data_IF_692599749745
#
_entry.id   IF_692599749745
#
_cell.length_a   1.000
_cell.length_b   1.000
_cell.length_c   1.000
_cell.angle_alpha   90.00
_cell.angle_beta   90.00
_cell.angle_gamma   90.00
#
_symmetry.space_group_name_H-M   'P 1'
#
loop_
_entity.id
_entity.type
_entity.pdbx_description
1 polymer ?
#
# COMPACT_ATOMS: atom_id res chain seq x y z
N UNK A 1 13.37 -58.77 -39.84
CA UNK A 1 12.84 -59.67 -39.00
C UNK A 1 13.49 -59.55 -37.58
N UNK A 2 12.74 -59.64 -36.54
CA UNK A 2 12.42 -59.88 -34.87
C UNK A 2 14.17 -58.82 -34.03
N UNK A 3 13.41 -58.35 -32.39
CA UNK A 3 12.72 -58.78 -32.21
C UNK A 3 12.92 -57.59 -30.61
N UNK A 4 11.78 -56.75 -30.05
CA UNK A 4 11.15 -57.36 -28.82
C UNK A 4 12.12 -57.59 -27.81
N UNK A 5 11.97 -56.75 -26.68
CA UNK A 5 12.23 -57.20 -25.58
C UNK A 5 12.18 -55.95 -24.35
N UNK A 6 11.08 -55.92 -23.48
CA UNK A 6 10.64 -55.28 -22.02
C UNK A 6 11.99 -54.05 -21.39
N UNK A 7 11.13 -52.92 -20.93
CA UNK A 7 10.45 -53.08 -19.48
C UNK A 7 11.22 -52.39 -18.43
N UNK A 8 10.44 -51.52 -17.37
CA UNK A 8 10.75 -51.48 -16.73
C UNK A 8 11.74 -50.77 -15.61
N UNK A 9 10.98 -49.33 -14.77
CA UNK A 9 11.39 -49.23 -13.38
C UNK A 9 12.50 -47.99 -13.06
N UNK A 10 12.58 -46.89 -13.07
CA UNK A 10 12.26 -46.52 -11.58
C UNK A 10 12.41 -44.87 -11.50
N UNK A 11 11.46 -44.76 -9.85
CA UNK A 11 11.24 -43.78 -9.07
C UNK A 11 10.99 -42.33 -9.47
N UNK A 12 10.39 -41.41 -9.40
CA UNK A 12 9.53 -40.07 -9.39
C UNK A 12 10.88 -39.21 -8.91
N UNK A 13 10.58 -38.18 -9.42
CA UNK A 13 11.15 -37.17 -8.74
C UNK A 13 10.06 -35.48 -8.95
N UNK A 14 9.96 -35.19 -8.18
CA UNK A 14 9.16 -33.48 -7.66
C UNK A 14 7.52 -32.92 -8.56
N UNK A 15 6.89 -33.09 -8.15
CA UNK A 15 5.94 -32.17 -7.72
C UNK A 15 6.71 -31.03 -7.75
N UNK A 16 6.46 -30.24 -8.85
CA UNK A 16 6.74 -28.23 -8.87
C UNK A 16 5.97 -28.20 -8.30
N UNK A 17 5.62 -28.02 -6.83
CA UNK A 17 4.69 -27.58 -6.22
C UNK A 17 4.75 -25.87 -6.60
N UNK A 18 4.65 -25.22 -7.31
CA UNK A 18 4.71 -23.18 -7.52
C UNK A 18 4.38 -23.20 -6.12
N UNK A 19 5.40 -22.61 -5.47
CA UNK A 19 4.82 -21.71 -4.18
C UNK A 19 5.15 -19.89 -4.89
N UNK A 20 3.89 -20.42 -5.05
CA UNK A 20 3.16 -18.74 -5.41
C UNK A 20 4.15 -18.07 -4.06
N UNK A 21 4.55 -17.02 -4.68
CA UNK A 21 5.37 -15.97 -3.79
C UNK A 21 4.09 -15.19 -3.23
N UNK A 22 3.26 -15.61 -2.11
CA UNK A 22 2.45 -14.72 -1.53
C UNK A 22 2.50 -14.50 -0.32
N UNK A 23 3.16 -12.88 -0.49
CA UNK A 23 3.29 -11.89 0.85
C UNK A 23 4.17 -12.52 2.09
N UNK A 24 5.61 -12.17 1.89
CA UNK A 24 6.56 -12.36 2.76
C UNK A 24 6.80 -11.13 3.65
N UNK A 25 5.77 -9.81 2.72
CA UNK A 25 5.95 -8.45 2.94
C UNK A 25 5.15 -8.12 4.96
N UNK A 26 4.28 -9.06 4.92
CA UNK A 26 3.16 -9.00 6.06
C UNK A 26 3.75 -9.23 7.29
N UNK A 27 4.61 -10.22 7.05
CA UNK A 27 5.92 -10.89 8.49
C UNK A 27 6.34 -9.57 8.82
N UNK A 28 7.14 -9.07 7.80
CA UNK A 28 7.96 -7.95 7.22
C UNK A 28 7.56 -6.93 8.36
N UNK A 29 5.84 -6.41 7.67
CA UNK A 29 5.66 -5.09 7.91
C UNK A 29 4.94 -5.14 9.42
N UNK A 30 4.74 -6.51 10.17
CA UNK A 30 4.54 -6.63 11.00
C UNK A 30 4.97 -6.33 12.02
N UNK A 31 6.73 -7.22 11.87
CA UNK A 31 7.51 -6.90 12.86
C UNK A 31 8.00 -5.62 12.81
N UNK A 32 8.01 -5.08 11.33
CA UNK A 32 8.51 -3.47 11.87
C UNK A 32 7.40 -2.97 12.48
N UNK A 33 6.27 -3.16 12.24
CA UNK A 33 5.03 -2.05 12.85
C UNK A 33 5.43 -2.59 14.63
N UNK A 34 5.56 -3.69 14.96
CA UNK A 34 5.88 -4.53 16.06
C UNK A 34 7.19 -3.42 17.10
N UNK A 35 8.13 -3.48 15.97
CA UNK A 35 9.28 -2.60 16.65
C UNK A 35 9.17 -1.33 16.90
N UNK A 36 8.05 -0.85 15.94
CA UNK A 36 8.01 0.50 15.85
C UNK A 36 6.89 1.42 17.26
N UNK A 37 6.44 0.13 17.71
CA UNK A 37 4.78 0.32 18.65
C UNK A 37 6.03 0.02 19.88
N UNK A 38 7.08 -0.51 19.93
CA UNK A 38 8.06 -0.66 21.12
C UNK A 38 8.87 0.86 21.10
N UNK A 39 8.79 1.21 20.19
CA UNK A 39 9.63 2.67 19.80
C UNK A 39 8.37 3.62 20.57
N UNK A 40 7.63 3.67 20.28
CA UNK A 40 6.70 4.92 20.19
C UNK A 40 5.99 4.83 21.54
N UNK A 41 6.42 4.77 22.83
CA UNK A 41 5.94 4.39 23.99
C UNK A 41 5.42 5.52 24.81
N UNK A 42 5.34 6.56 23.88
CA UNK A 42 4.75 7.88 24.46
C UNK A 42 3.88 9.29 23.70
N UNK A 43 3.94 8.60 22.51
CA UNK A 43 2.16 9.38 21.93
C UNK A 43 1.21 8.03 21.60
N UNK A 44 0.04 9.07 22.32
CA UNK A 44 -1.16 8.42 22.31
C UNK A 44 -1.90 8.46 20.98
N UNK A 45 -2.36 6.82 20.64
CA UNK A 45 -2.92 6.81 18.86
C UNK A 45 -2.03 5.94 18.00
N UNK A 46 -0.94 5.06 18.25
CA UNK A 46 -0.33 4.43 17.32
C UNK A 46 -1.03 3.31 16.85
N UNK A 47 -1.24 2.85 15.61
CA UNK A 47 -2.31 2.15 14.98
C UNK A 47 -1.55 0.64 14.91
N UNK A 48 -1.98 -0.08 15.88
CA UNK A 48 -1.40 -1.85 15.70
C UNK A 48 -0.89 -2.19 14.22
N UNK A 49 -0.05 -3.01 14.31
CA UNK A 49 0.57 -3.85 13.29
C UNK A 49 -1.01 -4.44 12.43
N UNK A 50 -1.27 -4.73 13.09
CA UNK A 50 -3.08 -5.35 12.98
C UNK A 50 -4.03 -4.63 12.24
N UNK A 51 -4.18 -3.21 12.67
CA UNK A 51 -4.70 -2.49 11.84
C UNK A 51 -4.05 -1.75 10.53
N UNK A 52 -2.71 -1.48 10.62
CA UNK A 52 -1.68 -0.89 9.38
C UNK A 52 -2.30 -2.45 8.38
N UNK A 53 -2.32 -3.37 8.67
CA UNK A 53 -2.08 -4.52 7.98
C UNK A 53 -3.86 -4.92 7.37
N UNK A 54 -4.68 -5.02 8.25
CA UNK A 54 -5.60 -4.98 8.09
C UNK A 54 -6.50 -3.86 6.95
N UNK A 55 -5.93 -2.65 7.18
CA UNK A 55 -6.00 -1.33 6.30
C UNK A 55 -5.35 -1.76 5.19
N UNK A 56 -4.09 -2.18 5.13
CA UNK A 56 -3.51 -2.74 3.75
C UNK A 56 -3.95 -3.58 2.89
N UNK A 57 -4.15 -4.60 3.82
CA UNK A 57 -4.77 -5.73 3.02
C UNK A 57 -6.37 -5.46 2.20
N UNK A 58 -6.92 -4.97 3.39
CA UNK A 58 -8.78 -5.11 2.66
C UNK A 58 -8.48 -3.44 1.73
N UNK A 59 -7.55 -3.17 1.33
CA UNK A 59 -7.52 -2.12 0.28
C UNK A 59 -8.04 -2.26 -0.55
N UNK A 60 -8.20 -2.98 -1.18
CA UNK A 60 -9.15 -3.73 -2.50
C UNK A 60 -10.39 -3.56 -2.55
N UNK A 61 -10.89 -2.78 -1.04
CA UNK A 61 -12.75 -2.69 -1.06
C UNK A 61 -13.24 -1.17 -0.99
N UNK A 62 -11.32 -0.28 -1.03
CA UNK A 62 -11.35 1.21 -0.65
C UNK A 62 -11.94 2.41 -1.79
N UNK A 63 -13.15 1.78 -2.29
CA UNK A 63 -13.76 2.33 -3.76
C UNK A 63 -14.62 3.68 -2.96
N UNK A 64 -14.91 4.28 -2.83
CA UNK A 64 -15.74 5.40 -1.69
C UNK A 64 -14.56 6.78 -2.73
N UNK A 65 -15.40 7.73 -3.28
CA UNK A 65 -14.73 9.01 -3.98
C UNK A 65 -14.31 9.63 -2.70
N UNK A 66 -14.85 9.76 -1.54
CA UNK A 66 -14.13 9.82 -0.26
C UNK A 66 -12.65 10.03 -0.17
N UNK A 67 -12.61 8.40 -0.11
CA UNK A 67 -11.27 7.99 0.29
C UNK A 67 -10.33 8.09 -1.18
N UNK A 68 -10.68 8.51 -2.26
CA UNK A 68 -10.09 8.55 -3.38
C UNK A 68 -9.50 9.71 -3.68
N UNK A 69 -10.53 10.78 -2.94
CA UNK A 69 -9.77 12.42 -2.78
C UNK A 69 -8.68 11.97 -1.91
N UNK A 70 -8.65 11.95 -0.23
CA UNK A 70 -7.70 11.63 0.18
C UNK A 70 -6.38 11.30 -0.70
N UNK A 71 -6.92 9.74 -0.95
CA UNK A 71 -5.33 9.17 -1.11
C UNK A 71 -5.20 9.64 -2.58
N UNK A 72 -5.44 10.56 -3.60
CA UNK A 72 -5.14 11.88 -4.15
C UNK A 72 -4.05 12.77 -3.20
N UNK A 73 -4.01 13.30 -2.52
CA UNK A 73 -3.57 14.38 -1.66
C UNK A 73 -2.45 13.37 -1.04
N UNK A 74 -2.67 11.99 -0.10
CA UNK A 74 -1.18 11.12 -0.11
C UNK A 74 -0.66 11.28 -1.60
N UNK A 75 -1.11 10.69 -2.44
CA UNK A 75 0.01 10.49 -3.94
C UNK A 75 0.61 11.70 -3.93
N UNK A 76 0.36 13.06 -3.49
CA UNK A 76 0.77 14.41 -3.60
C UNK A 76 2.08 14.61 -2.41
N UNK A 77 1.70 14.07 -1.21
CA UNK A 77 2.42 13.63 0.14
C UNK A 77 3.49 13.04 -0.29
N UNK A 78 3.25 11.68 -0.73
CA UNK A 78 4.26 10.81 -1.16
C UNK A 78 5.76 11.20 -1.94
N UNK A 79 4.95 12.07 -3.41
CA UNK A 79 5.91 12.90 -4.37
C UNK A 79 6.39 13.94 -3.59
N UNK A 80 6.07 14.61 -2.94
CA UNK A 80 6.99 15.73 -1.73
C UNK A 80 7.91 15.10 -1.53
N UNK A 81 8.03 14.21 -0.61
CA UNK A 81 8.58 13.58 0.45
C UNK A 81 9.67 12.63 -0.47
N UNK A 82 9.61 12.18 -1.73
CA UNK A 82 10.54 11.37 -2.35
C UNK A 82 10.32 9.99 -1.86
N UNK A 83 9.03 9.74 -1.55
CA UNK A 83 9.00 7.85 -1.00
C UNK A 83 8.19 7.12 -2.01
N UNK A 84 7.70 7.74 -2.97
CA UNK A 84 7.72 6.60 -4.20
C UNK A 84 7.77 7.58 -5.50
N UNK A 85 7.82 6.48 -6.69
CA UNK A 85 8.41 7.29 -8.09
C UNK A 85 7.47 8.26 -8.26
N UNK A 86 8.51 9.59 -8.16
CA UNK A 86 7.57 10.87 -8.43
C UNK A 86 6.82 11.46 -9.87
N UNK A 87 7.25 10.69 -11.03
CA UNK A 87 6.94 10.62 -11.97
C UNK A 87 5.71 10.35 -12.17
N UNK A 88 5.18 9.00 -11.64
CA UNK A 88 4.24 8.04 -11.80
C UNK A 88 3.26 8.58 -10.62
N UNK A 89 3.72 9.30 -9.63
CA UNK A 89 2.81 9.54 -8.33
C UNK A 89 2.57 10.72 -8.71
N UNK A 90 2.87 11.61 -9.65
CA UNK A 90 2.46 12.78 -10.30
C UNK A 90 1.36 12.59 -11.13
N UNK A 91 1.31 11.52 -12.19
CA UNK A 91 1.17 11.37 -13.29
C UNK A 91 -0.33 10.61 -12.89
N UNK A 92 -0.51 9.26 -11.65
CA UNK A 92 -1.55 8.78 -11.29
C UNK A 92 -2.55 9.84 -10.30
N UNK A 93 -1.53 10.86 -9.75
CA UNK A 93 -2.53 11.61 -8.92
C UNK A 93 -3.36 12.63 -9.99
N UNK A 94 -2.83 13.24 -10.91
CA UNK A 94 -4.01 13.90 -11.80
C UNK A 94 -4.73 13.16 -12.94
N UNK A 95 -4.75 11.94 -13.00
CA UNK A 95 -5.46 10.85 -13.56
C UNK A 95 -7.09 10.85 -12.64
N UNK A 96 -6.36 10.46 -10.96
CA UNK A 96 -7.27 10.20 -10.14
C UNK A 96 -8.06 11.34 -9.95
N UNK A 97 -7.50 12.50 -9.98
CA UNK A 97 -8.72 14.27 -9.96
C UNK A 97 -9.08 13.97 -11.10
N UNK A 98 -8.97 14.11 -11.97
CA UNK A 98 -9.98 14.09 -13.23
C UNK A 98 -10.77 13.18 -13.26
N UNK A 99 -10.42 11.94 -12.66
CA UNK A 99 -11.77 10.66 -12.80
C UNK A 99 -12.73 11.59 -11.75
N UNK A 100 -12.09 12.04 -10.41
CA UNK A 100 -13.05 12.72 -9.24
C UNK A 100 -13.49 13.72 -10.03
N UNK A 101 -13.41 14.22 -10.91
CA UNK A 101 -13.71 15.81 -11.21
C UNK A 101 -13.29 16.68 -10.04
N UNK A 102 -12.30 16.41 -9.87
CA UNK A 102 -11.43 17.76 -8.84
C UNK A 102 -10.93 18.44 -8.83
N UNK A 103 -11.60 19.95 -9.85
CA UNK A 103 -10.50 20.95 -9.97
C UNK A 103 -10.07 21.41 -8.79
N UNK A 104 -9.01 22.22 -8.91
CA UNK A 104 -8.57 23.12 -8.22
C UNK A 104 -9.05 23.79 -6.99
N UNK A 105 -10.12 24.34 -7.26
CA UNK A 105 -11.44 24.81 -6.07
C UNK A 105 -12.20 24.10 -5.60
N UNK A 106 -12.45 22.74 -5.99
CA UNK A 106 -12.63 21.68 -5.27
C UNK A 106 -11.58 21.17 -4.51
N UNK A 107 -10.69 20.87 -4.88
CA UNK A 107 -9.64 20.31 -3.97
C UNK A 107 -9.09 21.24 -3.22
N UNK A 108 -9.33 22.31 -2.86
CA UNK A 108 -8.88 23.19 -1.66
C UNK A 108 -10.26 23.29 -0.54
N UNK A 109 -11.67 22.89 -1.16
CA UNK A 109 -12.56 22.93 -0.30
C UNK A 109 -12.60 21.27 0.09
N UNK A 110 -11.88 20.37 -0.30
CA UNK A 110 -11.79 18.69 -0.31
C UNK A 110 -10.96 18.51 1.26
N UNK A 111 -11.70 18.88 2.34
CA UNK A 111 -10.77 18.27 3.52
C UNK A 111 -10.23 17.09 3.21
N UNK A 112 -10.51 15.98 3.07
CA UNK A 112 -10.18 14.51 2.44
C UNK A 112 -8.96 15.10 1.57
N UNK A 113 -8.69 15.59 0.54
CA UNK A 113 -7.62 15.98 -0.08
C UNK A 113 -6.40 16.51 0.61
N UNK A 114 -7.26 17.81 1.24
CA UNK A 114 -5.86 19.04 2.34
C UNK A 114 -5.49 17.70 3.18
N UNK A 115 -6.11 16.46 3.99
CA UNK A 115 -5.80 15.87 4.89
C UNK A 115 -4.54 14.75 4.37
N UNK A 116 -5.00 14.52 2.99
CA UNK A 116 -3.83 13.64 2.28
C UNK A 116 -2.44 14.50 1.78
N UNK A 117 -2.99 15.98 1.67
CA UNK A 117 -1.74 16.33 1.21
C UNK A 117 -0.83 16.61 2.79
N UNK A 118 -1.60 16.86 3.61
CA UNK A 118 -0.81 16.65 4.75
C UNK A 118 -0.25 15.39 5.91
N UNK A 119 -0.33 14.31 4.89
CA UNK A 119 0.33 12.89 5.33
C UNK A 119 -1.02 12.09 6.01
N UNK A 120 -1.92 12.34 5.75
CA UNK A 120 -3.01 11.81 6.49
C UNK A 120 -4.31 10.99 5.75
N UNK A 121 -3.41 9.28 6.16
CA UNK A 121 -4.53 8.73 5.26
C UNK A 121 -5.58 8.37 5.90
N UNK A 122 -6.66 8.70 5.29
CA UNK A 122 -7.99 8.48 5.83
C UNK A 122 -8.80 7.09 5.34
N UNK A 123 -8.69 6.30 6.05
CA UNK A 123 -9.22 5.11 5.73
C UNK A 123 -10.87 4.81 6.27
N UNK A 124 -11.77 3.60 4.91
CA UNK A 124 -13.15 3.73 5.07
C UNK A 124 -13.75 3.20 6.46
N UNK A 125 -13.09 2.92 7.44
CA UNK A 125 -13.94 2.11 8.74
C UNK A 125 -13.36 3.38 9.69
N UNK A 126 -12.78 4.21 9.37
CA UNK A 126 -12.87 5.78 9.91
C UNK A 126 -11.41 5.39 10.32
N UNK A 127 -10.19 4.81 10.62
CA UNK A 127 -9.43 4.74 10.88
C UNK A 127 -8.56 5.77 10.18
N UNK A 128 -7.40 6.49 10.68
CA UNK A 128 -6.74 7.26 10.07
C UNK A 128 -4.91 6.99 9.92
N UNK A 129 -4.11 7.23 9.28
CA UNK A 129 -2.72 6.76 9.75
C UNK A 129 -2.63 8.03 9.13
N UNK A 130 -1.69 8.54 9.78
CA UNK A 130 -0.80 9.72 10.26
C UNK A 130 0.86 9.64 9.65
N UNK A 131 0.89 9.71 8.29
CA UNK A 131 2.48 9.44 7.62
C UNK A 131 3.65 10.44 8.68
N UNK A 132 2.53 11.68 8.55
CA UNK A 132 3.94 12.69 9.06
C UNK A 132 4.48 12.66 10.47
N UNK A 133 3.79 11.45 11.56
CA UNK A 133 4.03 10.88 12.72
C UNK A 133 4.98 10.04 12.73
N UNK A 134 5.05 9.46 12.01
CA UNK A 134 5.88 7.57 11.92
C UNK A 134 7.31 7.99 11.63
N UNK A 135 7.80 9.24 12.00
CA UNK A 135 9.42 9.41 12.32
C UNK A 135 10.11 9.34 11.44
N UNK A 136 11.26 8.92 11.32
CA UNK A 136 12.20 9.20 10.11
C UNK A 136 12.82 7.88 10.23
N UNK A 137 13.01 7.07 10.87
CA UNK A 137 13.93 5.84 11.18
C UNK A 137 13.85 5.17 9.98
N UNK A 138 15.05 4.29 9.85
CA UNK A 138 15.30 3.47 8.12
C UNK A 138 13.72 2.61 8.01
N UNK A 139 12.80 1.81 9.66
CA UNK A 139 11.84 1.37 9.61
C UNK A 139 10.55 2.07 8.85
N UNK A 140 10.41 3.46 9.55
CA UNK A 140 9.89 4.29 9.55
C UNK A 140 9.57 4.53 7.78
N UNK A 141 10.87 5.16 7.26
CA UNK A 141 10.55 5.29 6.08
C UNK A 141 9.98 4.08 5.17
N UNK A 142 10.43 2.76 5.32
CA UNK A 142 9.51 1.61 4.48
C UNK A 142 8.54 1.73 5.00
N UNK A 143 8.02 2.23 6.14
CA UNK A 143 6.43 1.92 6.30
C UNK A 143 5.59 3.34 5.53
N UNK A 144 6.47 4.13 5.53
CA UNK A 144 5.83 5.56 4.58
C UNK A 144 6.06 4.74 3.13
N UNK A 145 6.94 4.48 3.00
CA UNK A 145 7.02 4.34 1.54
C UNK A 145 5.95 3.29 0.96
N UNK A 146 5.99 1.78 2.02
CA UNK A 146 4.46 1.08 1.23
C UNK A 146 3.15 1.49 1.31
N UNK A 147 3.36 2.49 2.47
CA UNK A 147 1.73 3.30 2.30
C UNK A 147 1.67 4.12 1.48
N UNK A 148 2.78 4.70 1.00
CA UNK A 148 3.01 5.36 -0.99
C UNK A 148 2.55 4.25 -1.60
N UNK A 149 3.11 3.81 -1.81
CA UNK A 149 3.18 2.33 -3.19
C UNK A 149 1.59 1.92 -3.08
N UNK A 150 0.92 1.59 -1.95
CA UNK A 150 -0.04 0.93 -1.77
C UNK A 150 -1.17 2.18 -2.53
N UNK A 151 -1.63 3.08 -2.32
CA UNK A 151 -2.07 3.65 -2.81
C UNK A 151 -1.70 4.45 -4.03
N UNK A 152 -0.47 4.28 -4.12
CA UNK A 152 -0.43 4.51 -6.01
C UNK A 152 -0.67 3.14 -6.59
N UNK A 153 -0.72 2.16 -6.28
CA UNK A 153 -1.37 1.16 -6.81
C UNK A 153 -3.26 0.85 -6.94
N UNK A 154 -3.64 1.62 -5.81
CA UNK A 154 -5.11 1.85 -6.02
C UNK A 154 -5.08 3.02 -7.27
N UNK A 155 -4.91 3.76 -7.15
CA UNK A 155 -4.59 5.06 -7.68
C UNK A 155 -4.65 4.77 -9.13
N UNK A 156 -3.95 3.82 -9.45
CA UNK A 156 -3.82 3.07 -10.96
C UNK A 156 -5.04 2.41 -11.25
N UNK A 157 -5.28 1.21 -10.03
CA UNK A 157 -6.58 0.41 -10.45
C UNK A 157 -7.99 1.15 -10.62
N UNK A 158 -7.58 2.59 -10.15
CA UNK A 158 -8.93 3.54 -10.25
C UNK A 158 -9.31 4.32 -11.72
N UNK A 159 -7.93 4.65 -11.98
CA UNK A 159 -7.77 4.96 -13.16
C UNK A 159 -7.84 4.54 -14.82
N UNK A 160 -7.55 3.16 -14.08
CA UNK A 160 -7.86 1.88 -15.45
C UNK A 160 -9.26 1.79 -15.53
#
# INVERSE_FOLDING_TARGET
>A
MKKQIIISTLLGTLLVTGAVQAASWQDSLSSAANELTKESSSTQGGLSASSLTSLLSNSSQSLSAGTMNNAAGILEYCAKQKLASVTDAQNVKNQVLGKLGLDTQEQKADTNYMDGIQGLLNAQNGQQLNLSTIGNSSLAKQVKTKACDLVLKQGVNFIS
#
